data_IF_355813804738
#
_entry.id   IF_355813804738
#
_cell.length_a   1.000
_cell.length_b   1.000
_cell.length_c   1.000
_cell.angle_alpha   90.00
_cell.angle_beta   90.00
_cell.angle_gamma   90.00
#
_symmetry.space_group_name_H-M   'P 1'
#
loop_
_entity.id
_entity.type
_entity.pdbx_description
1 polymer ?
#
# COMPACT_ATOMS: atom_id res chain seq x y z
N UNK A 1 22.89 -16.69 16.82
CA UNK A 1 22.21 -16.56 16.08
C UNK A 1 21.42 -15.57 15.84
N UNK A 2 22.16 -14.72 14.76
CA UNK A 2 21.40 -13.02 14.44
C UNK A 2 21.25 -12.96 12.75
N UNK A 3 21.15 -14.15 12.05
CA UNK A 3 20.80 -13.86 10.71
C UNK A 3 19.63 -13.40 10.01
N UNK A 4 18.13 -14.05 10.51
CA UNK A 4 17.25 -13.93 10.34
C UNK A 4 16.13 -12.23 9.93
N UNK A 5 17.07 -11.38 10.94
CA UNK A 5 15.84 -10.07 11.06
C UNK A 5 16.26 -9.28 9.47
N UNK A 6 18.14 -9.42 8.84
CA UNK A 6 17.95 -8.78 7.60
C UNK A 6 17.43 -9.08 6.33
N UNK A 7 17.41 -10.24 6.40
CA UNK A 7 16.34 -11.30 5.53
C UNK A 7 14.80 -10.90 5.63
N UNK A 8 14.42 -11.03 6.88
CA UNK A 8 13.25 -10.66 7.11
C UNK A 8 12.36 -9.58 6.81
N UNK A 9 13.78 -8.13 6.96
CA UNK A 9 13.32 -6.72 6.32
C UNK A 9 13.19 -6.65 5.03
N UNK A 10 14.21 -7.38 4.28
CA UNK A 10 14.40 -7.81 2.62
C UNK A 10 13.19 -8.07 2.00
N UNK A 11 12.50 -9.72 2.79
CA UNK A 11 11.24 -10.05 2.18
C UNK A 11 10.13 -9.05 2.57
N UNK A 12 10.06 -8.41 3.96
CA UNK A 12 8.73 -7.21 3.99
C UNK A 12 8.73 -6.53 3.17
N UNK A 13 9.66 -5.30 2.76
CA UNK A 13 10.28 -4.79 1.49
C UNK A 13 9.91 -5.44 0.65
N UNK A 14 10.07 -6.82 -0.25
CA UNK A 14 8.95 -7.14 -1.17
C UNK A 14 7.14 -7.08 -1.31
N UNK A 15 7.15 -7.67 -0.33
CA UNK A 15 5.53 -8.01 -0.04
C UNK A 15 4.72 -6.54 -0.11
N UNK A 16 5.56 -5.55 0.55
CA UNK A 16 5.17 -4.14 0.66
C UNK A 16 4.45 -4.11 -0.57
N UNK A 17 5.32 -3.90 -2.01
CA UNK A 17 4.37 -3.44 -3.66
C UNK A 17 3.33 -4.04 -3.60
N UNK A 18 3.48 -5.23 -3.61
CA UNK A 18 2.39 -6.37 -4.00
C UNK A 18 0.79 -6.45 -3.25
N UNK A 19 0.77 -6.05 -2.45
CA UNK A 19 -0.56 -5.94 -2.17
C UNK A 19 -1.30 -4.64 -2.62
N UNK A 20 -0.81 -3.39 -3.19
CA UNK A 20 -2.04 -2.71 -3.98
C UNK A 20 -1.65 -3.21 -5.38
N UNK A 21 -0.78 -4.12 -5.66
CA UNK A 21 -0.61 -4.73 -7.18
C UNK A 21 -1.45 -5.81 -6.85
N UNK A 22 -1.76 -6.81 -6.02
CA UNK A 22 -2.79 -8.06 -5.43
C UNK A 22 -4.28 -7.51 -6.02
N UNK A 23 -4.93 -6.29 -6.39
CA UNK A 23 -6.11 -5.20 -6.47
C UNK A 23 -6.25 -5.38 -7.97
N UNK A 24 -7.19 -6.06 -8.51
CA UNK A 24 -7.58 -6.66 -9.77
C UNK A 24 -7.95 -5.01 -10.23
N UNK A 25 -7.41 -4.55 -11.43
CA UNK A 25 -7.84 -3.16 -12.12
C UNK A 25 -7.37 -2.04 -11.41
N UNK A 26 -6.26 -2.17 -10.50
CA UNK A 26 -5.45 -0.90 -10.31
C UNK A 26 -4.07 -0.89 -11.08
N UNK A 27 -4.00 -0.15 -12.22
CA UNK A 27 -2.68 0.03 -12.67
C UNK A 27 -1.73 0.53 -11.96
N UNK A 28 -0.19 0.01 -12.56
CA UNK A 28 0.98 0.97 -12.12
C UNK A 28 1.29 2.60 -11.96
N UNK A 29 0.34 3.03 -12.50
CA UNK A 29 0.05 4.57 -12.37
C UNK A 29 0.12 4.89 -11.40
N UNK A 30 -1.58 4.59 -11.20
CA UNK A 30 -2.52 4.81 -10.13
C UNK A 30 -2.06 4.31 -8.67
N UNK A 31 -1.65 3.40 -8.72
CA UNK A 31 -0.42 2.64 -7.47
C UNK A 31 0.77 3.62 -6.91
N UNK A 32 1.45 4.29 -8.12
CA UNK A 32 2.66 5.18 -7.69
C UNK A 32 2.23 6.35 -7.39
N UNK A 33 1.23 6.59 -7.95
CA UNK A 33 0.28 8.18 -7.87
C UNK A 33 -0.27 8.25 -6.03
N UNK A 34 -1.14 7.23 -5.69
CA UNK A 34 -1.45 6.79 -4.01
C UNK A 34 -0.49 6.38 -3.38
N UNK A 35 0.33 6.18 -3.24
CA UNK A 35 1.78 5.83 -2.84
C UNK A 35 2.66 7.77 -2.95
N UNK A 36 2.92 7.68 -3.95
CA UNK A 36 3.38 9.25 -3.96
C UNK A 36 2.35 10.40 -3.27
N UNK A 37 1.10 10.28 -3.34
CA UNK A 37 0.16 11.26 -2.37
C UNK A 37 0.09 11.17 -0.75
N UNK A 38 0.38 9.83 -0.50
CA UNK A 38 -0.38 9.62 0.61
C UNK A 38 0.97 8.96 1.75
N UNK A 39 2.35 8.38 0.58
CA UNK A 39 3.56 8.04 1.18
C UNK A 39 3.50 6.13 1.44
N UNK A 40 2.53 5.64 1.94
CA UNK A 40 2.40 4.37 2.55
C UNK A 40 1.27 3.75 2.15
N UNK A 41 1.30 2.51 2.11
CA UNK A 41 0.06 1.90 2.30
C UNK A 41 -0.83 2.03 3.00
N UNK A 42 -0.18 1.93 4.20
CA UNK A 42 -0.91 2.24 5.39
C UNK A 42 -1.69 3.73 5.62
N UNK A 43 -0.87 4.85 5.24
CA UNK A 43 -1.34 5.94 5.43
C UNK A 43 -2.99 5.81 4.01
N UNK A 44 -2.74 5.22 2.88
CA UNK A 44 -3.72 5.46 2.15
C UNK A 44 -5.27 4.35 2.55
N UNK A 45 -4.69 3.45 3.59
CA UNK A 45 -5.92 2.73 4.47
C UNK A 45 -6.37 4.14 5.22
N UNK A 46 -5.95 4.62 5.92
CA UNK A 46 -6.34 6.09 7.03
C UNK A 46 -6.77 7.14 6.29
N UNK A 47 -6.46 7.02 4.97
CA UNK A 47 -6.87 7.93 4.36
C UNK A 47 -8.06 8.23 3.83
N UNK A 48 -8.85 9.10 4.19
CA UNK A 48 -10.61 9.75 3.23
C UNK A 48 -10.95 9.28 2.06
N UNK A 49 -11.64 8.08 2.21
CA UNK A 49 -12.24 7.75 1.03
C UNK A 49 -12.17 8.38 -0.16
N UNK A 50 -12.44 9.69 0.00
CA UNK A 50 -12.92 10.96 -1.10
C UNK A 50 -11.74 11.32 -1.59
N UNK A 51 -10.05 11.72 -1.09
CA UNK A 51 -8.69 11.84 -1.52
C UNK A 51 -8.21 10.50 -2.37
N UNK A 52 -9.21 9.46 -1.68
CA UNK A 52 -8.43 7.71 -2.82
C UNK A 52 -9.22 8.29 -3.99
N UNK A 53 -10.30 8.34 -3.97
CA UNK A 53 -11.04 8.92 -5.14
C UNK A 53 -10.37 9.65 -6.13
N UNK A 54 -10.13 10.29 -6.01
CA UNK A 54 -9.21 11.40 -6.55
C UNK A 54 -8.09 11.02 -7.51
N UNK A 55 -7.46 9.53 -7.59
CA UNK A 55 -6.60 9.05 -7.70
C UNK A 55 -7.67 8.30 -8.75
N UNK A 56 -7.93 7.31 -7.77
CA UNK A 56 -8.49 6.05 -8.54
C UNK A 56 -10.02 6.25 -8.49
N UNK A 57 -10.56 6.71 -8.96
CA UNK A 57 -12.23 7.05 -8.99
C UNK A 57 -12.72 6.43 -7.82
N UNK A 58 -14.21 6.92 -7.90
CA UNK A 58 -15.06 6.48 -6.42
C UNK A 58 -14.96 4.96 -5.86
N UNK A 59 -15.69 4.37 -7.25
CA UNK A 59 -15.70 2.69 -7.33
C UNK A 59 -15.06 2.04 -7.03
N UNK A 60 -13.37 2.60 -7.14
CA UNK A 60 -11.89 1.97 -7.01
C UNK A 60 -11.21 2.42 -5.94
N UNK A 61 -11.70 3.27 -4.83
CA UNK A 61 -11.64 3.54 -3.63
C UNK A 61 -11.86 2.89 -3.38
N UNK A 62 -13.36 2.38 -3.02
CA UNK A 62 -14.13 1.33 -2.26
C UNK A 62 -13.18 0.45 -1.86
N UNK A 63 -13.20 -0.21 -2.88
CA UNK A 63 -12.43 -1.76 -3.13
C UNK A 63 -11.09 -1.86 -2.93
N UNK A 64 -9.95 -0.51 -2.84
CA UNK A 64 -9.17 -0.08 -1.94
C UNK A 64 -9.00 -0.24 -1.09
N UNK A 65 -9.94 0.70 -0.21
CA UNK A 65 -10.11 -0.07 1.39
C UNK A 65 -10.25 -1.31 1.78
N UNK A 66 -11.88 -1.48 0.93
CA UNK A 66 -11.79 -2.83 1.37
C UNK A 66 -11.15 -4.00 1.28
N UNK A 67 -10.16 -4.17 0.64
CA UNK A 67 -8.63 -4.77 0.41
C UNK A 67 -7.96 -4.68 1.48
N UNK A 68 -7.23 -3.49 1.48
CA UNK A 68 -6.99 -3.23 2.32
C UNK A 68 -7.35 -3.15 4.04
N UNK A 69 -8.63 -3.11 4.27
CA UNK A 69 -8.94 -3.57 5.79
C UNK A 69 -8.72 -4.96 5.71
N UNK A 70 -9.30 -6.04 4.50
CA UNK A 70 -9.26 -7.26 5.06
C UNK A 70 -7.49 -7.79 4.99
N UNK A 71 -6.61 -6.93 4.63
CA UNK A 71 -5.20 -7.66 4.88
C UNK A 71 -4.51 -6.48 5.62
N UNK A 72 -4.47 -6.13 7.14
CA UNK A 72 -4.06 -5.41 8.53
C UNK A 72 -2.81 -5.52 8.01
N UNK A 73 -2.10 -6.45 7.89
CA UNK A 73 -0.32 -7.13 8.23
C UNK A 73 0.58 -6.28 7.01
N UNK A 74 0.08 -5.25 6.69
CA UNK A 74 0.97 -4.37 5.32
C UNK A 74 1.79 -3.58 6.15
N UNK A 75 2.90 -3.95 6.69
CA UNK A 75 4.28 -3.43 6.88
C UNK A 75 4.57 -2.46 5.84
N UNK A 76 4.03 -2.05 5.64
CA UNK A 76 4.25 -0.59 4.62
C UNK A 76 5.52 0.76 4.52
N UNK A 77 6.64 0.70 4.44
CA UNK A 77 7.54 1.77 4.14
C UNK A 77 7.46 3.06 5.19
N UNK A 78 7.14 2.52 6.25
CA UNK A 78 7.22 3.58 7.75
C UNK A 78 8.81 4.00 7.11
N UNK A 79 9.37 3.67 6.89
CA UNK A 79 11.45 3.50 6.99
C UNK A 79 12.29 3.63 6.19
N UNK A 80 11.15 4.39 4.96
CA UNK A 80 12.21 4.68 3.35
C UNK A 80 12.35 5.94 2.66
N UNK A 81 11.44 6.75 3.74
CA UNK A 81 11.24 8.42 3.51
C UNK A 81 12.11 8.97 4.14
N UNK A 82 13.31 9.30 4.55
CA UNK A 82 14.45 9.58 5.13
C UNK A 82 15.70 9.75 4.31
#
# INVERSE_FOLDING_TARGET
>A
RFANAYHQKLRERRIVFSVLDEIKGIGEKRKRELIRRFGSVRHVREAPADQIAEVVGPKMAQKVLEYLRQHPDVRYKDEVVR
#
